data_IF_132484806278
#
_entry.id   IF_132484806278
#
_cell.length_a   1.000
_cell.length_b   1.000
_cell.length_c   1.000
_cell.angle_alpha   90.00
_cell.angle_beta   90.00
_cell.angle_gamma   90.00
#
_symmetry.space_group_name_H-M   'P 1'
#
loop_
_entity.id
_entity.type
_entity.pdbx_description
1 polymer ?
#
# COMPACT_ATOMS: atom_id res chain seq x y z
N UNK A 1 -14.03 -133.53 63.47
CA UNK A 1 -13.79 -132.57 62.50
C UNK A 1 -15.19 -132.46 61.43
N UNK A 2 -16.19 -131.99 62.07
CA UNK A 2 -17.64 -131.89 60.92
C UNK A 2 -17.04 -131.24 59.34
N UNK A 3 -16.93 -132.40 58.70
CA UNK A 3 -16.37 -131.85 57.39
C UNK A 3 -17.66 -131.17 56.49
N UNK A 4 -19.02 -131.41 56.98
CA UNK A 4 -20.58 -130.73 56.17
C UNK A 4 -20.77 -129.15 56.78
N UNK A 5 -20.01 -128.75 57.90
CA UNK A 5 -20.33 -127.59 58.25
C UNK A 5 -18.97 -126.36 57.68
N UNK A 6 -18.00 -127.44 57.32
CA UNK A 6 -16.88 -126.57 56.70
C UNK A 6 -16.87 -126.49 55.37
N UNK A 7 -17.48 -127.25 54.28
CA UNK A 7 -17.76 -127.12 53.07
C UNK A 7 -19.37 -125.67 53.46
N UNK A 8 -20.33 -125.89 53.73
CA UNK A 8 -20.97 -125.36 53.92
C UNK A 8 -20.73 -123.92 54.19
N UNK A 9 -19.54 -123.04 55.54
CA UNK A 9 -18.96 -122.17 55.87
C UNK A 9 -18.09 -121.72 54.40
N UNK A 10 -17.34 -122.25 53.34
CA UNK A 10 -16.65 -121.99 52.43
C UNK A 10 -17.59 -121.88 51.09
N UNK A 11 -18.83 -122.47 50.87
CA UNK A 11 -19.56 -122.03 49.91
C UNK A 11 -20.36 -120.75 50.36
N UNK A 12 -20.21 -120.25 51.62
CA UNK A 12 -21.09 -119.07 52.27
C UNK A 12 -20.10 -118.06 52.05
N UNK A 13 -19.15 -118.00 52.15
CA UNK A 13 -17.91 -117.35 51.70
C UNK A 13 -17.76 -117.38 50.39
N UNK A 14 -18.01 -117.89 50.10
CA UNK A 14 -17.58 -118.16 48.05
C UNK A 14 -18.79 -117.25 47.46
N UNK A 15 -19.96 -117.60 48.27
CA UNK A 15 -21.34 -116.45 47.48
C UNK A 15 -20.96 -114.64 48.16
N UNK A 16 -20.60 -114.95 49.10
CA UNK A 16 -20.40 -113.37 49.74
C UNK A 16 -19.48 -112.31 48.75
N UNK A 17 -18.41 -113.36 48.31
CA UNK A 17 -17.03 -112.77 47.41
C UNK A 17 -17.96 -112.18 45.96
N UNK A 18 -18.31 -113.44 45.74
CA UNK A 18 -19.24 -113.56 44.26
C UNK A 18 -20.11 -111.90 44.23
N UNK A 19 -20.66 -112.16 45.21
CA UNK A 19 -21.34 -110.61 45.21
C UNK A 19 -20.90 -109.52 45.82
N UNK A 20 -19.65 -109.51 46.67
CA UNK A 20 -18.67 -108.10 46.79
C UNK A 20 -18.07 -107.91 45.14
N UNK A 21 -17.64 -108.88 44.32
CA UNK A 21 -17.03 -109.25 43.05
C UNK A 21 -18.34 -107.99 41.82
N UNK A 22 -19.35 -108.99 41.77
CA UNK A 22 -20.37 -107.87 41.12
C UNK A 22 -20.46 -107.14 41.56
N UNK A 23 -20.54 -106.50 42.58
CA UNK A 23 -20.91 -105.02 42.95
C UNK A 23 -19.73 -104.08 42.76
N UNK A 24 -18.35 -104.47 42.64
CA UNK A 24 -17.19 -103.70 42.55
C UNK A 24 -17.25 -103.51 41.21
N UNK A 25 -17.91 -104.69 40.29
CA UNK A 25 -17.48 -104.52 39.17
C UNK A 25 -18.75 -103.32 38.19
N UNK A 26 -19.92 -103.64 38.96
CA UNK A 26 -21.09 -102.60 38.45
C UNK A 26 -20.55 -101.51 38.93
N UNK A 27 -20.32 -101.06 40.37
CA UNK A 27 -19.74 -99.82 41.09
C UNK A 27 -18.41 -99.26 39.90
N UNK A 28 -17.39 -99.65 39.46
CA UNK A 28 -16.77 -99.61 38.24
C UNK A 28 -17.41 -99.22 37.15
N UNK A 29 -18.01 -99.85 36.65
CA UNK A 29 -18.35 -99.47 35.15
C UNK A 29 -19.38 -98.24 35.39
N UNK A 30 -20.09 -98.06 36.11
CA UNK A 30 -20.34 -96.68 36.48
C UNK A 30 -19.88 -95.33 36.18
N UNK A 31 -19.07 -96.00 37.58
CA UNK A 31 -18.13 -95.22 37.61
C UNK A 31 -17.07 -94.36 35.81
N UNK A 32 -16.29 -95.38 35.48
CA UNK A 32 -16.19 -95.28 33.72
C UNK A 32 -17.29 -94.54 33.09
N UNK A 33 -18.55 -95.00 33.01
CA UNK A 33 -19.59 -94.20 32.34
C UNK A 33 -19.99 -92.93 32.53
N UNK A 34 -19.64 -92.57 33.82
CA UNK A 34 -19.44 -90.91 34.15
C UNK A 34 -18.76 -90.39 34.01
N UNK A 35 -17.20 -91.01 33.99
CA UNK A 35 -15.75 -90.19 33.55
C UNK A 35 -16.43 -90.14 31.99
N UNK A 36 -16.17 -91.34 31.42
CA UNK A 36 -16.68 -90.96 30.05
C UNK A 36 -17.77 -89.70 29.33
N UNK A 37 -18.94 -89.52 30.21
CA UNK A 37 -19.93 -88.79 30.19
C UNK A 37 -19.06 -87.27 30.50
N UNK A 38 -18.33 -87.39 31.15
CA UNK A 38 -17.60 -85.91 31.62
C UNK A 38 -16.40 -85.16 30.72
N UNK A 39 -15.87 -86.23 30.01
CA UNK A 39 -14.83 -86.51 28.63
C UNK A 39 -15.54 -86.07 27.40
N UNK A 40 -16.85 -85.96 27.35
CA UNK A 40 -17.64 -86.25 26.07
C UNK A 40 -17.87 -84.39 26.32
N UNK A 41 -18.51 -84.56 27.17
CA UNK A 41 -18.88 -82.95 27.50
C UNK A 41 -18.10 -81.66 27.78
N UNK A 42 -16.91 -81.96 28.34
CA UNK A 42 -15.71 -81.24 28.29
C UNK A 42 -15.07 -81.17 26.82
N UNK A 43 -15.19 -82.19 26.39
CA UNK A 43 -14.51 -82.21 24.44
C UNK A 43 -15.44 -80.96 23.64
N UNK A 44 -16.88 -81.05 23.94
CA UNK A 44 -17.73 -80.27 23.42
C UNK A 44 -17.18 -78.90 23.50
N UNK A 45 -17.43 -78.82 24.76
CA UNK A 45 -17.13 -77.46 25.21
C UNK A 45 -16.08 -76.45 25.16
N UNK A 46 -15.07 -77.17 24.71
CA UNK A 46 -13.74 -76.99 24.41
C UNK A 46 -13.74 -76.80 22.78
N UNK A 47 -13.91 -77.84 21.82
CA UNK A 47 -14.93 -77.57 20.68
C UNK A 47 -15.69 -76.14 20.13
N UNK A 48 -16.58 -75.92 21.12
CA UNK A 48 -17.46 -74.54 21.36
C UNK A 48 -16.33 -73.35 21.75
N UNK A 49 -15.65 -73.48 22.34
CA UNK A 49 -14.55 -72.24 23.11
C UNK A 49 -13.31 -71.99 22.16
N UNK A 50 -13.18 -73.37 20.93
CA UNK A 50 -12.01 -72.66 19.75
C UNK A 50 -12.70 -72.20 18.78
N UNK A 51 -14.13 -72.56 18.52
CA UNK A 51 -14.71 -71.82 17.58
C UNK A 51 -15.06 -70.75 18.00
N UNK A 52 -15.34 -70.20 18.69
CA UNK A 52 -15.63 -68.80 19.48
C UNK A 52 -14.64 -68.05 19.37
N UNK A 53 -13.27 -68.63 20.17
CA UNK A 53 -11.80 -67.70 19.61
C UNK A 53 -11.37 -67.43 18.41
N UNK A 54 -11.45 -68.24 17.81
CA UNK A 54 -11.68 -68.23 16.39
C UNK A 54 -12.60 -66.97 15.30
N UNK A 55 -13.50 -66.95 15.51
CA UNK A 55 -14.38 -66.14 15.18
C UNK A 55 -14.25 -64.68 15.53
N UNK A 56 -13.83 -65.00 17.18
CA UNK A 56 -13.03 -63.75 17.80
C UNK A 56 -11.59 -62.53 17.11
N UNK A 57 -11.00 -63.63 17.00
CA UNK A 57 -9.67 -63.59 16.12
C UNK A 57 -9.96 -62.73 14.76
N UNK A 58 -10.57 -63.54 13.89
CA UNK A 58 -11.23 -62.73 12.68
C UNK A 58 -11.81 -61.17 12.68
N UNK A 59 -12.69 -61.46 13.83
CA UNK A 59 -13.14 -59.94 13.65
C UNK A 59 -12.13 -59.11 13.89
N UNK A 60 -11.34 -59.39 15.42
CA UNK A 60 -10.18 -58.56 15.49
C UNK A 60 -9.28 -57.97 14.58
N UNK A 61 -8.52 -59.05 13.53
CA UNK A 61 -8.43 -58.80 12.91
C UNK A 61 -9.03 -58.15 11.63
N UNK A 62 -9.95 -58.13 11.19
CA UNK A 62 -11.23 -57.32 10.31
C UNK A 62 -11.40 -55.40 10.99
N UNK A 63 -11.66 -55.28 12.23
CA UNK A 63 -11.63 -54.33 13.08
C UNK A 63 -10.11 -53.67 13.07
N UNK A 64 -8.64 -54.35 12.98
CA UNK A 64 -7.84 -53.60 12.99
C UNK A 64 -7.32 -53.34 11.54
N UNK A 65 -7.68 -54.06 10.48
CA UNK A 65 -7.62 -53.67 9.35
C UNK A 65 -8.30 -52.31 8.98
N UNK A 66 -9.64 -52.25 9.31
CA UNK A 66 -10.05 -51.54 9.34
C UNK A 66 -9.56 -49.74 9.90
N UNK A 67 -9.04 -49.95 11.78
CA UNK A 67 -8.35 -48.97 11.83
C UNK A 67 -6.94 -48.33 10.93
N UNK A 68 -6.20 -49.40 10.56
CA UNK A 68 -5.31 -48.97 9.58
C UNK A 68 -5.59 -47.89 8.65
N UNK A 69 -6.85 -48.67 7.93
CA UNK A 69 -6.76 -48.23 6.36
C UNK A 69 -7.38 -46.50 7.18
N UNK A 70 -8.51 -46.36 8.14
CA UNK A 70 -8.85 -44.87 8.42
C UNK A 70 -7.77 -44.10 8.92
N UNK A 71 -6.93 -44.62 9.99
CA UNK A 71 -5.61 -43.83 10.15
C UNK A 71 -5.15 -43.43 8.83
N UNK A 72 -4.59 -44.32 7.70
CA UNK A 72 -3.70 -44.08 6.84
C UNK A 72 -4.61 -42.74 6.08
N UNK A 73 -5.91 -42.77 5.75
CA UNK A 73 -6.73 -41.76 5.07
C UNK A 73 -6.78 -40.33 6.11
N UNK A 74 -6.69 -40.11 7.57
CA UNK A 74 -6.79 -39.69 7.86
C UNK A 74 -5.26 -38.87 7.75
N UNK A 75 -4.28 -39.35 8.09
CA UNK A 75 -3.04 -39.28 7.48
C UNK A 75 -3.14 -38.42 6.39
N UNK A 76 -3.24 -38.65 5.27
CA UNK A 76 -3.27 -37.93 4.19
C UNK A 76 -4.10 -36.60 4.05
N UNK A 77 -5.18 -36.81 5.14
CA UNK A 77 -5.61 -35.74 5.00
C UNK A 77 -5.09 -34.36 5.93
N UNK A 78 -4.92 -34.71 7.11
CA UNK A 78 -3.79 -34.00 7.69
C UNK A 78 -2.03 -33.12 7.02
N UNK A 79 -1.72 -34.46 6.44
CA UNK A 79 -0.62 -33.78 5.33
C UNK A 79 -1.49 -32.78 3.93
N UNK A 80 -2.70 -33.11 3.43
CA UNK A 80 -3.32 -31.86 2.45
C UNK A 80 -3.81 -30.67 3.41
N UNK A 81 -3.70 -30.83 4.62
CA UNK A 81 -4.04 -29.98 5.32
C UNK A 81 -3.18 -28.71 5.84
N UNK A 82 -1.96 -29.68 5.93
CA UNK A 82 -0.44 -29.04 6.23
C UNK A 82 0.02 -28.03 5.35
N UNK A 83 -0.28 -28.66 4.01
CA UNK A 83 0.33 -28.20 3.11
C UNK A 83 -0.64 -26.37 2.56
N UNK A 84 -1.70 -27.23 2.60
CA UNK A 84 -2.55 -25.45 2.83
C UNK A 84 -2.31 -24.15 3.43
N UNK A 85 -1.91 -24.80 4.80
CA UNK A 85 -1.55 -23.64 5.86
C UNK A 85 -0.33 -22.93 5.21
N UNK A 86 0.89 -23.72 4.89
CA UNK A 86 1.74 -23.33 4.27
C UNK A 86 1.39 -22.64 3.40
N UNK A 87 1.12 -22.75 2.11
CA UNK A 87 0.76 -21.74 0.85
C UNK A 87 -0.32 -20.64 1.30
N UNK A 88 -1.23 -21.12 2.13
CA UNK A 88 -1.99 -19.41 2.80
C UNK A 88 -1.13 -18.77 3.42
N UNK A 89 0.39 -19.09 4.32
CA UNK A 89 0.96 -18.43 5.19
C UNK A 89 2.01 -17.49 4.16
N UNK A 90 2.43 -18.19 2.84
CA UNK A 90 3.48 -17.59 2.27
C UNK A 90 2.05 -16.48 1.25
N UNK A 91 1.19 -16.72 0.82
CA UNK A 91 0.38 -15.61 0.52
C UNK A 91 0.19 -14.90 1.59
N UNK A 92 -0.30 -14.88 2.62
CA UNK A 92 -0.17 -13.86 3.66
C UNK A 92 1.03 -12.88 3.77
N UNK A 93 2.03 -13.45 3.66
CA UNK A 93 3.40 -12.74 3.98
C UNK A 93 3.80 -11.90 2.49
N UNK A 94 2.91 -12.45 1.25
CA UNK A 94 3.07 -11.68 -0.27
C UNK A 94 2.29 -10.35 0.01
N UNK A 95 0.76 -10.42 0.73
CA UNK A 95 0.36 -9.35 1.04
C UNK A 95 0.57 -8.39 1.58
N UNK A 96 1.49 -8.88 2.93
CA UNK A 96 1.94 -7.74 3.89
C UNK A 96 2.91 -7.06 3.29
N UNK A 97 4.07 -8.04 2.31
CA UNK A 97 4.85 -6.92 1.56
C UNK A 97 4.14 -5.87 0.67
N UNK A 98 2.85 -6.23 -0.13
CA UNK A 98 2.26 -5.42 -1.07
C UNK A 98 1.93 -4.34 -0.33
N UNK A 99 1.20 -4.51 0.91
CA UNK A 99 0.70 -3.09 1.93
C UNK A 99 1.79 -1.73 2.14
N UNK A 100 3.06 -2.56 2.45
CA UNK A 100 4.32 -1.94 3.03
C UNK A 100 4.46 -0.72 1.85
N UNK A 101 4.68 -1.76 1.00
CA UNK A 101 4.85 -1.15 -0.65
C UNK A 101 3.69 -0.04 -1.14
N UNK A 102 2.35 -0.48 -0.71
CA UNK A 102 1.23 0.49 -1.19
C UNK A 102 1.40 1.84 0.11
N UNK A 103 1.94 1.53 1.19
CA UNK A 103 1.77 2.66 2.33
C UNK A 103 3.50 3.56 1.94
N UNK A 104 4.24 2.92 1.50
CA UNK A 104 5.41 3.65 1.20
C UNK A 104 4.90 4.62 -0.06
N UNK A 105 4.47 4.01 -1.46
CA UNK A 105 4.19 4.69 -1.77
C UNK A 105 2.80 6.06 -2.06
N UNK A 106 2.22 5.68 -1.22
CA UNK A 106 1.12 6.92 -0.80
C UNK A 106 1.91 7.86 -0.12
N UNK A 107 3.04 7.56 0.74
CA UNK A 107 3.73 9.20 1.79
C UNK A 107 4.81 9.48 0.60
N UNK A 108 5.20 8.87 -0.57
CA UNK A 108 5.70 9.73 -1.42
C UNK A 108 4.49 10.60 -2.30
N UNK A 109 3.60 10.33 -2.88
CA UNK A 109 2.73 10.32 -3.63
C UNK A 109 1.75 11.89 -2.19
N UNK A 110 1.61 11.89 -0.91
CA UNK A 110 1.34 12.91 -0.54
C UNK A 110 2.41 13.91 -0.49
N UNK A 111 3.92 13.48 -0.09
CA UNK A 111 4.79 14.46 -0.23
C UNK A 111 4.44 15.26 -1.88
N UNK A 112 4.56 14.75 -2.85
CA UNK A 112 4.75 15.30 -4.02
C UNK A 112 3.60 16.19 -4.45
N UNK A 113 2.69 15.74 -3.97
CA UNK A 113 0.96 16.91 -3.32
C UNK A 113 1.88 17.82 -2.78
N UNK A 114 2.04 17.87 -1.91
CA UNK A 114 2.50 18.90 -0.83
C UNK A 114 3.34 20.07 -1.49
N UNK A 115 4.50 19.30 -2.08
CA UNK A 115 5.35 20.06 -3.13
C UNK A 115 4.50 21.10 -4.57
N UNK A 116 3.83 20.20 -4.88
CA UNK A 116 2.75 20.88 -5.67
C UNK A 116 2.11 22.18 -5.09
N UNK A 117 1.47 21.74 -4.52
CA UNK A 117 0.24 22.84 -3.38
C UNK A 117 1.57 24.01 -3.03
N UNK A 118 2.61 23.83 -2.56
CA UNK A 118 3.90 24.82 -2.32
C UNK A 118 3.95 25.96 -3.54
N UNK A 119 3.93 24.86 -4.26
CA UNK A 119 5.08 25.63 -5.74
C UNK A 119 3.58 26.39 -6.75
N UNK A 120 2.26 26.16 -6.47
CA UNK A 120 1.07 26.75 -6.82
C UNK A 120 1.18 27.68 -5.77
N UNK A 121 1.11 27.93 -4.70
CA UNK A 121 1.19 28.84 -3.61
C UNK A 121 1.82 30.14 -4.30
N UNK A 122 3.40 29.71 -4.67
CA UNK A 122 4.04 30.46 -5.14
C UNK A 122 4.01 31.31 -6.43
N UNK A 123 3.49 30.45 -6.82
CA UNK A 123 2.76 30.90 -8.64
C UNK A 123 1.73 31.98 -8.53
N UNK A 124 1.17 31.66 -7.54
CA UNK A 124 -0.50 32.47 -7.56
C UNK A 124 -0.03 33.92 -6.96
N UNK A 125 1.09 33.72 -5.73
CA UNK A 125 1.56 35.14 -5.35
C UNK A 125 2.29 36.15 -6.09
N UNK A 126 3.33 35.44 -7.29
CA UNK A 126 4.29 35.67 -8.21
C UNK A 126 2.69 36.56 -9.35
N UNK A 127 2.06 35.71 -9.14
CA UNK A 127 0.95 36.09 -10.53
C UNK A 127 0.04 37.80 -9.99
N UNK A 128 -0.38 37.48 -8.78
CA UNK A 128 -1.01 38.59 -8.17
C UNK A 128 0.19 40.15 -8.06
N UNK A 129 1.39 39.82 -7.80
CA UNK A 129 2.58 40.59 -8.24
C UNK A 129 2.87 40.97 -9.00
N UNK A 130 2.51 40.70 -10.45
CA UNK A 130 2.42 40.94 -11.86
C UNK A 130 1.41 41.62 -12.29
N UNK A 131 0.38 41.34 -11.91
CA UNK A 131 -0.67 41.70 -11.97
C UNK A 131 -1.38 43.40 -11.25
N UNK A 132 -0.72 43.16 -10.09
CA UNK A 132 -0.27 44.57 -9.24
C UNK A 132 0.29 45.63 -10.83
N UNK A 133 1.23 45.21 -10.69
CA UNK A 133 2.54 46.04 -11.44
C UNK A 133 1.91 46.27 -12.68
N UNK A 134 0.96 45.63 -13.37
CA UNK A 134 0.29 46.23 -14.76
C UNK A 134 -0.35 46.98 -14.54
N UNK A 135 -1.36 46.92 -13.54
CA UNK A 135 -2.37 47.85 -13.05
C UNK A 135 -1.39 49.33 -12.55
N UNK A 136 -0.52 49.20 -11.96
CA UNK A 136 0.16 50.49 -11.96
C UNK A 136 0.93 51.01 -12.86
N UNK A 137 1.58 50.44 -14.28
CA UNK A 137 1.93 50.66 -15.36
C UNK A 137 0.86 51.15 -16.13
N UNK A 138 -0.69 50.68 -16.29
CA UNK A 138 -1.84 50.97 -16.95
C UNK A 138 -1.74 52.56 -16.56
N UNK A 139 -1.87 52.72 -14.97
CA UNK A 139 -2.59 53.70 -14.47
C UNK A 139 -1.58 55.36 -14.77
N UNK A 140 -0.35 54.86 -14.74
CA UNK A 140 0.47 55.77 -15.16
C UNK A 140 0.98 55.87 -16.69
N UNK A 141 0.19 54.97 -17.39
CA UNK A 141 0.25 54.98 -19.10
C UNK A 141 -0.65 55.88 -19.01
N UNK A 142 -2.05 55.88 -18.69
CA UNK A 142 -3.37 56.94 -18.86
C UNK A 142 -2.84 58.23 -18.30
N UNK A 143 -2.49 58.15 -17.38
CA UNK A 143 -1.96 59.30 -16.78
C UNK A 143 -1.18 60.53 -17.54
N UNK A 144 -0.11 59.89 -18.00
CA UNK A 144 0.83 60.10 -19.27
C UNK A 144 0.22 60.30 -20.26
N UNK A 145 -0.78 59.43 -21.03
CA UNK A 145 -1.59 60.14 -21.85
C UNK A 145 -2.37 61.40 -22.07
N UNK A 146 -2.80 61.55 -20.66
CA UNK A 146 -3.91 62.15 -20.41
C UNK A 146 -3.28 63.98 -20.10
N UNK A 147 -1.79 64.01 -19.98
CA UNK A 147 -1.19 64.92 -19.92
C UNK A 147 -0.48 65.71 -20.95
N UNK A 148 0.11 64.40 -21.52
CA UNK A 148 0.29 65.05 -22.54
C UNK A 148 -0.68 65.26 -24.38
N UNK A 149 -1.84 65.06 -23.90
CA UNK A 149 -3.27 65.42 -24.68
C UNK A 149 -3.82 66.60 -24.16
N UNK A 150 -3.78 67.03 -22.92
CA UNK A 150 -3.74 68.30 -22.26
C UNK A 150 -2.63 69.14 -23.08
N UNK A 151 -1.30 68.93 -22.72
CA UNK A 151 -0.19 69.79 -23.37
C UNK A 151 -0.68 69.94 -24.98
N UNK A 152 -0.83 68.77 -25.40
CA UNK A 152 -0.76 69.03 -27.00
C UNK A 152 -2.12 70.02 -27.73
N UNK A 153 -3.42 70.29 -26.59
CA UNK A 153 -4.87 71.09 -26.80
C UNK A 153 -4.50 72.53 -26.34
N UNK A 154 -3.48 72.52 -25.37
CA UNK A 154 -2.95 73.66 -24.89
C UNK A 154 -2.15 74.47 -25.89
N UNK A 155 -1.16 73.66 -26.46
CA UNK A 155 -0.21 74.14 -27.68
C UNK A 155 -0.36 74.36 -28.91
N UNK A 156 -1.86 73.84 -29.34
CA UNK A 156 -2.90 74.21 -30.22
C UNK A 156 -3.27 75.12 -30.25
N UNK A 157 -3.51 75.49 -29.11
CA UNK A 157 -4.38 77.03 -28.82
C UNK A 157 -3.10 78.24 -28.79
N UNK A 158 -2.26 77.63 -28.60
CA UNK A 158 -0.98 79.43 -28.44
C UNK A 158 -0.29 78.84 -29.93
N UNK A 159 -0.40 77.83 -30.56
CA UNK A 159 -0.26 78.00 -31.95
C UNK A 159 -1.60 78.84 -32.80
N UNK A 160 -2.71 78.63 -32.21
CA UNK A 160 -4.11 79.73 -32.82
C UNK A 160 -3.39 80.82 -32.70
N UNK A 161 -3.41 81.20 -31.43
CA UNK A 161 -3.52 82.46 -30.65
C UNK A 161 -2.28 83.11 -31.75
N UNK A 162 -0.82 82.63 -31.61
CA UNK A 162 0.16 83.11 -32.72
C UNK A 162 0.27 83.19 -34.13
N UNK A 163 -0.95 82.23 -34.64
CA UNK A 163 -0.90 83.03 -35.90
C UNK A 163 -2.13 84.00 -36.21
N UNK A 164 -3.14 83.70 -34.79
CA UNK A 164 -4.31 85.31 -35.00
C UNK A 164 -3.29 86.43 -34.80
N UNK A 165 -2.53 86.69 -33.83
CA UNK A 165 -1.74 87.88 -33.98
C UNK A 165 -0.50 87.79 -35.21
N UNK A 166 -0.11 86.89 -35.68
CA UNK A 166 1.00 87.10 -36.77
C UNK A 166 -0.07 87.92 -38.46
N UNK A 167 -1.45 87.38 -38.24
CA UNK A 167 -2.44 87.80 -39.20
C UNK A 167 -2.86 89.14 -39.28
N UNK A 168 -3.13 89.38 -37.51
CA UNK A 168 -3.45 90.91 -37.39
C UNK A 168 -2.30 91.74 -37.77
N UNK A 169 -1.04 91.26 -36.63
CA UNK A 169 0.19 91.93 -37.41
C UNK A 169 0.87 92.42 -38.91
N UNK A 170 0.68 91.44 -39.71
CA UNK A 170 -0.12 91.34 -41.18
C UNK A 170 -0.91 92.62 -41.79
N UNK A 171 -1.70 92.24 -41.44
CA UNK A 171 -3.30 93.41 -41.27
C UNK A 171 -2.64 94.84 -40.79
N UNK A 172 -1.92 95.32 -39.68
CA UNK A 172 -1.74 96.29 -39.33
C UNK A 172 -0.52 96.95 -40.47
N UNK A 173 0.60 96.17 -40.68
CA UNK A 173 1.78 96.08 -41.86
C UNK A 173 0.97 96.95 -43.04
N UNK A 174 -0.40 96.65 -43.77
CA UNK A 174 -0.92 97.31 -44.79
C UNK A 174 -1.27 98.38 -44.61
N UNK A 175 -0.92 99.19 -43.40
CA UNK A 175 -1.27 100.75 -43.37
C UNK A 175 -0.21 101.52 -42.73
N UNK A 176 1.12 100.80 -42.65
CA UNK A 176 2.24 101.88 -42.05
C UNK A 176 3.52 101.48 -42.80
N UNK A 177 3.77 102.28 -43.91
CA UNK A 177 4.97 102.42 -44.39
C UNK A 177 6.41 103.22 -43.46
N UNK A 178 7.24 102.44 -43.12
CA UNK A 178 8.33 102.43 -42.73
C UNK A 178 9.33 101.80 -41.73
N UNK A 179 10.18 101.33 -41.64
CA UNK A 179 11.52 101.00 -40.98
C UNK A 179 11.85 99.52 -40.23
N UNK A 180 12.66 99.38 -40.47
CA UNK A 180 13.07 97.78 -39.92
C UNK A 180 14.22 97.98 -38.53
N UNK A 181 13.48 97.17 -37.62
CA UNK A 181 14.17 97.26 -36.27
C UNK A 181 14.85 95.48 -36.26
N UNK A 182 16.05 95.59 -35.83
CA UNK A 182 17.01 94.27 -35.77
C UNK A 182 16.75 93.43 -34.66
N UNK A 183 16.52 92.60 -35.03
CA UNK A 183 15.74 91.02 -34.20
C UNK A 183 17.33 90.92 -33.55
N UNK A 184 17.63 90.95 -32.33
CA UNK A 184 18.52 90.83 -31.40
C UNK A 184 19.00 89.13 -31.27
N UNK A 185 19.93 88.49 -31.86
CA UNK A 185 20.49 87.50 -31.90
C UNK A 185 20.88 86.77 -30.08
N UNK A 186 19.93 85.87 -29.49
CA UNK A 186 21.09 85.68 -28.20
C UNK A 186 21.75 84.96 -28.63
N UNK A 187 22.79 85.60 -27.23
CA UNK A 187 24.20 85.52 -27.57
C UNK A 187 24.34 83.88 -26.87
N UNK A 188 25.78 83.49 -27.58
CA UNK A 188 26.13 81.76 -27.59
C UNK A 188 26.80 81.43 -26.18
N UNK A 189 26.96 82.42 -25.01
CA UNK A 189 26.76 82.21 -23.06
C UNK A 189 25.37 80.43 -23.36
N UNK A 190 24.01 81.05 -23.71
CA UNK A 190 23.14 80.48 -23.35
C UNK A 190 23.28 78.94 -23.93
N UNK A 191 24.25 78.54 -24.90
CA UNK A 191 24.08 77.41 -25.48
C UNK A 191 25.58 76.25 -24.37
N UNK A 192 26.35 77.18 -23.85
CA UNK A 192 27.02 76.56 -22.75
C UNK A 192 26.63 76.00 -21.63
N UNK A 193 25.74 76.75 -21.21
CA UNK A 193 24.64 75.85 -19.84
C UNK A 193 24.25 74.63 -20.51
N UNK A 194 23.67 74.34 -21.70
CA UNK A 194 22.79 73.41 -21.70
C UNK A 194 24.21 72.13 -22.14
N UNK A 195 25.51 71.89 -21.93
CA UNK A 195 26.33 71.59 -22.54
C UNK A 195 26.89 70.74 -21.65
N UNK A 196 26.50 71.31 -20.33
CA UNK A 196 27.09 71.04 -18.59
C UNK A 196 26.21 69.67 -18.26
N UNK A 197 24.71 70.65 -18.61
CA UNK A 197 23.63 69.73 -18.48
C UNK A 197 23.57 68.05 -19.11
N UNK A 198 23.87 67.96 -20.27
CA UNK A 198 24.08 66.83 -21.30
C UNK A 198 24.73 66.09 -21.06
N UNK A 199 26.05 66.75 -20.46
CA UNK A 199 27.39 66.28 -20.26
C UNK A 199 26.99 65.27 -18.31
N UNK A 200 26.27 65.92 -17.64
CA UNK A 200 25.62 65.11 -16.48
C UNK A 200 24.60 64.26 -16.80
N UNK A 201 23.77 63.78 -17.94
CA UNK A 201 22.87 62.82 -18.42
C UNK A 201 23.64 61.50 -18.59
N UNK A 202 24.88 61.81 -19.58
CA UNK A 202 25.56 61.13 -20.24
C UNK A 202 26.31 60.50 -19.10
N UNK A 203 26.64 61.14 -17.79
CA UNK A 203 27.94 60.35 -16.98
C UNK A 203 26.39 59.27 -16.12
N UNK A 204 25.24 59.84 -15.99
CA UNK A 204 24.17 58.61 -15.11
C UNK A 204 23.68 57.81 -16.34
N UNK A 205 23.31 57.73 -17.41
CA UNK A 205 23.10 56.60 -18.21
C UNK A 205 24.69 55.94 -18.69
N UNK A 206 25.36 56.25 -18.26
CA UNK A 206 26.79 55.28 -18.14
C UNK A 206 26.86 54.80 -16.86
N UNK A 207 26.68 54.85 -15.87
CA UNK A 207 26.98 54.31 -14.97
C UNK A 207 25.16 53.34 -14.89
N UNK A 208 23.96 53.53 -15.14
CA UNK A 208 23.06 52.50 -15.49
C UNK A 208 23.58 51.19 -16.13
N UNK A 209 24.15 51.88 -17.17
CA UNK A 209 24.40 50.75 -18.14
C UNK A 209 25.46 50.29 -17.21
N UNK A 210 26.60 50.66 -17.24
CA UNK A 210 27.54 49.49 -15.82
C UNK A 210 26.89 48.63 -14.80
N UNK A 211 25.61 49.36 -14.01
CA UNK A 211 25.15 48.82 -13.31
C UNK A 211 24.21 47.37 -13.69
N UNK A 212 23.79 47.77 -14.56
CA UNK A 212 23.00 46.58 -15.54
C UNK A 212 23.92 45.79 -15.68
N UNK A 213 25.27 45.50 -16.35
CA UNK A 213 26.20 44.55 -17.10
C UNK A 213 26.90 44.08 -15.79
N UNK A 214 27.29 44.54 -14.22
CA UNK A 214 27.50 43.87 -13.54
C UNK A 214 26.40 43.05 -12.76
N UNK A 215 25.32 43.50 -12.65
CA UNK A 215 24.07 42.53 -12.44
C UNK A 215 23.57 41.23 -13.63
N UNK A 216 23.70 41.58 -14.65
CA UNK A 216 23.78 40.69 -16.17
C UNK A 216 25.04 39.45 -15.97
N UNK A 217 26.40 40.19 -15.19
CA UNK A 217 27.18 39.47 -15.02
C UNK A 217 27.05 38.14 -13.43
N UNK A 218 26.39 38.66 -12.73
CA UNK A 218 26.33 38.06 -11.10
C UNK A 218 25.44 36.89 -11.17
N UNK A 219 24.08 36.93 -12.44
CA UNK A 219 23.42 36.13 -13.11
C UNK A 219 23.96 35.23 -13.77
N UNK A 220 24.65 35.67 -14.88
CA UNK A 220 25.33 34.51 -15.35
C UNK A 220 26.28 33.24 -14.83
N UNK A 221 27.04 34.22 -13.97
CA UNK A 221 28.25 33.51 -12.86
C UNK A 221 27.60 32.23 -11.92
N UNK A 222 25.80 32.68 -11.40
CA UNK A 222 24.97 31.88 -10.59
C UNK A 222 24.32 30.88 -11.49
N UNK A 223 24.46 30.33 -13.06
CA UNK A 223 23.87 29.71 -13.33
C UNK A 223 25.15 28.83 -14.21
N UNK A 224 26.15 28.76 -13.68
CA UNK A 224 27.71 27.76 -14.19
C UNK A 224 27.64 27.17 -12.86
#
# INVERSE_FOLDING_TARGET
MNYKELYEEMAQKYQLMEEEYNQFVEESQALEDQQQKSIESLSKQLAQAQNSLLQQKEETQKARNELQNIQNQLEKQINKKEAQITDLQKTLQTYKMQIIDLEVDQDLNNSKVRQLEEANKDLEVKLDKVLEQLALAHTDLEAMKSQTQEEIERLKQTLKENEDELTAAKCLKLNITTTPEMVKMPKIDSLRANAAGFNKSLTLIQALIKDLDDKMSLIRHQRS
#
